data_IF_989814872752
#
_entry.id   IF_989814872752
#
_cell.length_a   1.000
_cell.length_b   1.000
_cell.length_c   1.000
_cell.angle_alpha   90.00
_cell.angle_beta   90.00
_cell.angle_gamma   90.00
#
_symmetry.space_group_name_H-M   'P 1'
#
loop_
_entity.id
_entity.type
_entity.pdbx_description
1 polymer ?
#
# COMPACT_ATOMS: atom_id res chain seq x y z
N UNK A 1 -0.44 -9.08 10.29
CA UNK A 1 0.34 -9.63 9.78
C UNK A 1 0.60 -8.92 8.44
N UNK A 2 1.70 -8.94 8.29
CA UNK A 2 2.85 -7.84 7.32
C UNK A 2 2.20 -8.17 5.84
N UNK A 3 2.16 -7.20 4.93
CA UNK A 3 2.02 -7.41 3.40
C UNK A 3 2.82 -8.05 2.74
N UNK A 4 2.36 -9.53 2.07
CA UNK A 4 2.89 -9.88 1.23
C UNK A 4 4.06 -9.20 0.09
N UNK A 5 4.08 -7.94 -0.25
CA UNK A 5 4.89 -7.13 -1.20
C UNK A 5 5.27 -5.84 -1.00
N UNK A 6 6.57 -5.36 -0.33
CA UNK A 6 6.82 -4.26 -0.40
C UNK A 6 6.94 -3.34 -1.30
N UNK A 7 6.28 -2.13 -1.01
CA UNK A 7 5.78 -1.67 -2.55
C UNK A 7 5.74 0.02 -2.15
N UNK A 8 6.74 1.17 -3.09
CA UNK A 8 7.15 1.67 -2.76
C UNK A 8 6.14 2.78 -2.29
N UNK A 9 6.45 3.58 -1.49
CA UNK A 9 5.76 4.46 -0.43
C UNK A 9 4.67 3.64 0.40
N UNK A 10 5.42 2.15 0.42
CA UNK A 10 4.23 1.77 1.33
C UNK A 10 4.00 1.73 2.95
N UNK A 11 2.96 2.06 3.21
CA UNK A 11 2.81 2.29 4.84
C UNK A 11 3.09 1.30 6.00
N UNK A 12 4.09 0.51 6.03
CA UNK A 12 4.46 -0.35 7.09
C UNK A 12 5.16 -0.03 8.08
N UNK A 13 6.07 1.20 7.88
CA UNK A 13 6.56 1.90 9.21
C UNK A 13 5.38 2.62 9.62
N UNK A 14 4.27 3.17 8.96
CA UNK A 14 3.31 4.22 9.44
C UNK A 14 2.18 3.53 10.29
N UNK A 15 2.51 1.84 10.36
CA UNK A 15 0.87 1.17 10.97
C UNK A 15 0.90 1.91 12.01
N UNK A 16 2.17 1.72 13.12
CA UNK A 16 2.25 2.14 14.51
C UNK A 16 1.41 3.86 14.49
N UNK A 17 1.16 4.64 13.36
CA UNK A 17 0.42 6.11 13.91
C UNK A 17 -0.90 5.47 13.10
N UNK A 18 -1.46 5.00 11.64
CA UNK A 18 -2.49 4.42 11.19
C UNK A 18 -3.46 3.68 12.26
N UNK A 19 -3.26 2.44 12.30
CA UNK A 19 -3.85 1.44 13.44
C UNK A 19 -4.61 1.95 14.45
N UNK A 20 -4.33 3.00 15.41
CA UNK A 20 -4.90 3.33 16.52
C UNK A 20 -5.66 4.66 15.93
N UNK A 21 -5.82 5.13 15.00
CA UNK A 21 -6.68 6.32 14.59
C UNK A 21 -7.86 5.86 13.71
N UNK A 22 -8.01 4.30 13.17
CA UNK A 22 -8.79 3.92 12.54
C UNK A 22 -10.09 4.00 13.30
N UNK A 23 -11.25 4.36 12.77
CA UNK A 23 -12.30 4.35 13.18
C UNK A 23 -13.20 3.77 13.14
N UNK A 24 -14.31 3.26 14.00
CA UNK A 24 -15.55 2.09 14.05
C UNK A 24 -15.82 2.42 12.52
N UNK A 25 -15.76 1.13 11.40
CA UNK A 25 -16.81 1.13 10.50
C UNK A 25 -16.84 -0.48 10.10
N UNK A 26 -18.11 -0.28 9.48
CA UNK A 26 -18.32 -1.86 8.15
C UNK A 26 -17.97 -2.34 7.30
N UNK A 27 -17.57 -1.16 6.65
CA UNK A 27 -16.92 -1.50 5.31
C UNK A 27 -15.92 -0.67 5.18
N UNK A 28 -14.48 -0.94 4.55
CA UNK A 28 -13.55 -0.57 4.46
C UNK A 28 -12.74 -0.60 2.61
N UNK A 29 -12.37 0.83 2.64
CA UNK A 29 -11.43 0.81 1.18
C UNK A 29 -10.34 1.26 1.04
N UNK A 30 -9.59 0.67 0.33
CA UNK A 30 -8.34 0.73 0.02
C UNK A 30 -8.22 1.49 -1.67
N UNK A 31 -8.56 2.64 -1.21
CA UNK A 31 -8.60 3.01 -3.18
C UNK A 31 -7.21 3.21 -4.10
N UNK A 32 -6.09 3.30 -3.19
CA UNK A 32 -4.75 3.48 -4.05
C UNK A 32 -4.15 1.74 -2.93
N UNK A 33 -3.96 0.71 -3.22
CA UNK A 33 -3.68 -0.14 -1.79
C UNK A 33 -1.93 -0.48 -2.40
N UNK A 34 -1.71 -0.34 -3.83
CA UNK A 34 -0.42 -0.44 -3.56
C UNK A 34 0.04 -2.04 -2.87
N UNK A 35 0.86 -1.69 -2.06
CA UNK A 35 1.32 -3.29 -1.16
C UNK A 35 0.19 -3.65 -0.03
N UNK A 36 -0.91 -2.43 0.39
CA UNK A 36 -2.19 -2.83 0.90
C UNK A 36 -1.30 -3.60 2.74
N UNK A 37 -0.73 -2.36 2.90
CA UNK A 37 0.19 -2.87 4.35
C UNK A 37 -0.67 -2.61 5.20
N UNK A 38 -2.34 -1.12 5.33
CA UNK A 38 -3.08 -1.57 6.43
C UNK A 38 -3.59 -2.04 6.39
N UNK A 39 -4.50 -2.89 5.41
CA UNK A 39 -5.20 -3.79 5.03
C UNK A 39 -5.13 -5.15 5.69
N UNK A 40 -3.75 -5.43 5.37
CA UNK A 40 -3.19 -6.88 6.23
C UNK A 40 -2.83 -6.59 7.43
N UNK A 41 -2.85 -5.17 8.05
CA UNK A 41 -2.41 -5.09 9.29
C UNK A 41 -3.63 -5.07 10.60
N UNK A 42 -4.85 -4.48 9.71
CA UNK A 42 -6.16 -4.12 10.51
C UNK A 42 -6.60 -5.24 11.04
N UNK A 43 -7.49 -5.35 11.94
CA UNK A 43 -8.62 -6.46 11.40
C UNK A 43 -9.75 -6.26 10.71
N UNK A 44 -10.13 -7.71 10.43
CA UNK A 44 -11.32 -7.34 8.73
C UNK A 44 -12.43 -6.38 9.24
N UNK A 45 -12.90 -5.70 8.46
CA UNK A 45 -14.02 -5.40 8.32
C UNK A 45 -15.17 -6.42 7.97
N UNK A 46 -16.55 -6.25 7.60
CA UNK A 46 -17.72 -7.00 7.28
C UNK A 46 -17.53 -6.63 5.55
N UNK A 47 -17.08 -5.51 4.90
CA UNK A 47 -16.80 -5.58 3.67
C UNK A 47 -15.05 -4.67 3.47
N UNK A 48 -14.65 -5.70 2.68
CA UNK A 48 -13.24 -4.76 2.11
C UNK A 48 -12.92 -4.72 0.94
N UNK A 49 -12.41 -3.82 0.17
CA UNK A 49 -11.94 -3.36 -1.26
C UNK A 49 -11.00 -2.73 -1.03
N UNK A 50 -10.66 -3.26 -2.18
CA UNK A 50 -8.95 -3.24 -2.58
C UNK A 50 -9.18 -2.61 -3.73
N UNK A 51 -8.25 -1.37 -4.07
CA UNK A 51 -8.21 -0.68 -5.74
C UNK A 51 -6.89 -0.48 -6.16
N UNK A 52 -6.62 -0.80 -7.50
CA UNK A 52 -5.43 -0.14 -7.51
C UNK A 52 -5.34 0.09 -9.24
N UNK A 53 -5.07 1.42 -9.46
CA UNK A 53 -5.05 1.63 -11.35
C UNK A 53 -3.96 0.69 -11.46
N UNK A 54 -2.91 0.02 -10.98
CA UNK A 54 -1.83 -0.70 -12.13
C UNK A 54 -2.40 -2.17 -12.07
N UNK A 55 -2.96 -2.65 -12.76
CA UNK A 55 -3.70 -3.98 -13.00
C UNK A 55 -2.62 -4.98 -12.80
N UNK A 56 -1.26 -5.35 -12.48
CA UNK A 56 -0.63 -5.92 -12.26
C UNK A 56 -0.26 -6.08 -10.42
N UNK A 57 -0.71 -5.02 -9.99
CA UNK A 57 -0.67 -5.68 -8.22
C UNK A 57 -2.37 -5.91 -8.17
N UNK A 58 -3.68 -5.29 -9.09
CA UNK A 58 -4.37 -6.35 -9.04
C UNK A 58 -4.42 -7.63 -9.38
N UNK A 59 -3.84 -7.99 -10.08
CA UNK A 59 -3.84 -9.17 -10.57
C UNK A 59 -2.82 -10.27 -9.65
N UNK A 60 -1.94 -9.72 -9.04
CA UNK A 60 -1.07 -9.98 -7.74
C UNK A 60 -2.12 -10.30 -6.72
N UNK A 61 -2.73 -9.86 -6.48
CA UNK A 61 -4.09 -10.02 -5.44
C UNK A 61 -5.09 -11.38 -5.58
N UNK A 62 -5.09 -11.12 -6.64
CA UNK A 62 -6.35 -11.94 -7.44
C UNK A 62 -5.82 -13.54 -7.17
N UNK A 63 -4.22 -13.80 -7.89
CA UNK A 63 -3.78 -14.72 -8.01
C UNK A 63 -2.99 -15.61 -6.71
N UNK A 64 -3.27 -14.33 -5.91
CA UNK A 64 -3.52 -14.85 -4.43
C UNK A 64 -3.95 -15.64 -3.94
N UNK A 65 -5.52 -15.25 -4.24
CA UNK A 65 -6.34 -15.60 -3.91
C UNK A 65 -7.20 -17.08 -4.54
N UNK A 66 -7.04 -16.83 -6.16
CA UNK A 66 -7.25 -18.27 -6.58
C UNK A 66 -5.89 -19.12 -7.45
N UNK A 67 -4.66 -18.66 -6.84
CA UNK A 67 -3.89 -19.75 -7.37
C UNK A 67 -2.44 -19.19 -6.76
N UNK A 68 -3.17 -19.36 -5.27
CA UNK A 68 -2.06 -19.08 -4.29
C UNK A 68 -0.91 -20.65 -4.03
N UNK A 69 -1.16 -21.42 -4.55
CA UNK A 69 -0.23 -23.06 -4.76
C UNK A 69 0.65 -22.82 -5.71
N UNK A 70 -0.33 -22.70 -6.86
CA UNK A 70 0.93 -22.30 -7.96
C UNK A 70 1.94 -21.04 -8.00
N UNK A 71 1.64 -19.61 -7.47
CA UNK A 71 1.96 -19.03 -7.50
C UNK A 71 3.47 -19.09 -5.96
N UNK A 72 2.61 -19.44 -4.87
CA UNK A 72 3.57 -20.08 -4.09
C UNK A 72 4.93 -20.83 -4.44
N UNK A 73 4.55 -21.69 -5.24
CA UNK A 73 5.12 -22.84 -6.08
C UNK A 73 6.87 -21.99 -6.65
N UNK A 74 6.56 -21.33 -7.54
CA UNK A 74 7.13 -19.92 -8.19
C UNK A 74 8.37 -19.34 -7.35
N UNK A 75 7.26 -18.41 -6.28
CA UNK A 75 8.10 -17.82 -5.77
C UNK A 75 9.18 -18.65 -4.37
N UNK A 76 9.24 -19.91 -4.04
CA UNK A 76 10.20 -21.02 -3.56
C UNK A 76 10.71 -21.62 -4.63
N UNK A 77 10.66 -21.40 -5.57
CA UNK A 77 11.96 -21.40 -6.30
C UNK A 77 13.16 -20.44 -6.84
N UNK A 78 12.34 -19.42 -6.68
CA UNK A 78 13.23 -17.84 -6.68
C UNK A 78 14.35 -17.99 -5.97
N UNK A 79 15.26 -17.79 -6.79
CA UNK A 79 16.57 -17.60 -6.15
C UNK A 79 17.04 -15.32 -6.00
N UNK A 80 17.95 -15.17 -5.32
CA UNK A 80 18.90 -13.77 -5.42
C UNK A 80 19.40 -13.90 -6.93
N UNK A 81 18.96 -13.50 -7.87
CA UNK A 81 19.43 -13.22 -9.25
C UNK A 81 19.32 -12.50 -10.12
N UNK A 82 20.01 -11.55 -10.29
CA UNK A 82 19.95 -10.57 -11.73
C UNK A 82 19.51 -11.02 -12.71
N UNK A 83 19.67 -12.37 -13.39
CA UNK A 83 18.25 -12.74 -14.42
C UNK A 83 17.16 -13.25 -14.34
N UNK A 84 16.93 -13.38 -12.95
CA UNK A 84 15.53 -13.46 -12.49
C UNK A 84 14.81 -12.17 -12.42
N UNK A 85 15.71 -11.47 -11.79
CA UNK A 85 15.03 -9.72 -12.04
C UNK A 85 14.59 -9.02 -13.10
N UNK A 86 15.76 -8.97 -14.07
CA UNK A 86 15.73 -9.03 -15.44
C UNK A 86 14.25 -9.34 -16.18
N UNK A 87 14.11 -10.90 -15.76
CA UNK A 87 12.87 -11.71 -16.00
C UNK A 87 11.63 -11.04 -15.99
N UNK A 88 11.75 -10.67 -14.68
CA UNK A 88 10.54 -10.04 -14.02
C UNK A 88 10.14 -9.13 -14.41
N UNK A 89 11.61 -8.01 -14.74
CA UNK A 89 11.19 -6.50 -15.52
C UNK A 89 10.63 -7.29 -17.11
N UNK A 90 11.17 -8.23 -17.86
CA UNK A 90 10.47 -8.31 -18.97
C UNK A 90 8.89 -8.32 -19.13
N UNK A 91 8.83 -10.00 -18.17
CA UNK A 91 7.45 -9.68 -17.85
C UNK A 91 6.53 -8.58 -17.79
N UNK A 92 6.94 -7.97 -16.75
CA UNK A 92 5.92 -6.40 -16.42
C UNK A 92 5.98 -5.64 -17.41
N UNK A 93 6.99 -5.69 -18.47
CA UNK A 93 7.04 -4.73 -19.16
C UNK A 93 6.20 -5.26 -20.94
N UNK A 94 6.11 -6.44 -20.65
CA UNK A 94 5.04 -7.35 -21.79
C UNK A 94 4.03 -8.00 -21.10
N UNK A 95 3.24 -8.15 -20.29
CA UNK A 95 2.12 -8.82 -19.15
C UNK A 95 1.20 -9.43 -20.52
N UNK A 96 1.09 -9.09 -21.63
CA UNK A 96 0.33 -9.53 -22.54
C UNK A 96 0.55 -10.69 -22.82
N UNK A 97 2.10 -11.57 -23.16
CA UNK A 97 2.84 -12.89 -23.38
C UNK A 97 2.50 -14.10 -22.21
N UNK A 98 2.04 -13.29 -20.97
CA UNK A 98 2.50 -14.21 -20.04
C UNK A 98 1.11 -14.44 -19.07
N UNK A 99 0.93 -15.21 -18.52
CA UNK A 99 0.26 -15.78 -17.79
C UNK A 99 -0.30 -14.95 -16.58
N UNK A 100 -1.04 -14.69 -16.05
CA UNK A 100 -1.48 -14.11 -14.56
C UNK A 100 -0.72 -14.64 -13.39
N UNK A 101 -0.45 -15.74 -13.14
CA UNK A 101 0.71 -16.44 -12.18
C UNK A 101 1.90 -15.96 -12.48
N UNK A 102 2.90 -15.99 -13.59
CA UNK A 102 4.05 -15.56 -14.00
C UNK A 102 3.88 -14.11 -13.76
N UNK A 103 3.03 -13.27 -14.20
CA UNK A 103 2.46 -11.28 -13.92
C UNK A 103 2.82 -11.27 -12.72
N UNK A 104 1.96 -12.24 -11.77
CA UNK A 104 1.81 -12.06 -10.33
C UNK A 104 3.48 -12.26 -9.87
N UNK A 105 4.14 -13.32 -10.08
CA UNK A 105 5.75 -13.85 -10.13
C UNK A 105 6.19 -12.71 -10.25
N UNK A 106 6.47 -12.01 -10.86
CA UNK A 106 7.02 -10.56 -11.43
C UNK A 106 6.94 -9.76 -10.50
N UNK A 107 5.87 -9.18 -10.19
CA UNK A 107 5.56 -8.28 -8.76
C UNK A 107 6.12 -8.63 -8.06
N UNK A 108 5.61 -9.67 -7.04
CA UNK A 108 6.56 -10.43 -6.02
C UNK A 108 8.01 -9.82 -6.15
N UNK A 109 8.67 -10.66 -7.54
CA UNK A 109 10.11 -10.55 -7.61
C UNK A 109 10.55 -9.03 -7.77
N UNK A 110 10.07 -7.98 -7.87
CA UNK A 110 10.46 -6.83 -8.73
C UNK A 110 10.29 -6.47 -7.14
N UNK A 111 9.07 -6.51 -5.99
CA UNK A 111 8.89 -6.08 -5.08
C UNK A 111 9.63 -6.20 -4.31
N UNK A 112 10.71 -7.48 -4.58
CA UNK A 112 11.36 -8.08 -3.31
C UNK A 112 12.95 -7.46 -3.46
N UNK A 113 13.50 -7.54 -5.00
CA UNK A 113 14.63 -7.82 -5.37
C UNK A 113 15.06 -6.49 -6.24
N UNK A 114 13.80 -5.32 -6.32
CA UNK A 114 14.35 -4.48 -6.89
C UNK A 114 15.04 -3.11 -5.40
N UNK A 115 15.58 -2.64 -5.95
CA UNK A 115 16.42 -1.03 -4.86
C UNK A 115 15.08 -0.24 -4.65
N UNK A 116 14.63 -0.01 -3.81
CA UNK A 116 13.70 0.70 -3.08
C UNK A 116 12.10 0.09 -3.02
N UNK A 117 12.49 -1.11 -3.55
CA UNK A 117 11.32 -1.91 -3.46
C UNK A 117 10.14 -1.53 -5.11
N UNK A 118 10.94 -0.43 -6.00
CA UNK A 118 10.44 0.34 -7.59
C UNK A 118 10.54 -1.23 -8.01
N UNK A 119 8.94 -1.24 -8.54
CA UNK A 119 8.75 -2.58 -9.46
C UNK A 119 9.60 -2.00 -10.94
N UNK A 120 9.95 -0.83 -11.22
CA UNK A 120 11.16 -0.58 -12.38
C UNK A 120 12.45 -0.21 -11.78
N UNK A 121 12.98 -0.31 -10.61
CA UNK A 121 13.78 -0.72 -10.15
C UNK A 121 15.01 -1.38 -10.59
N UNK A 122 15.97 -0.53 -10.67
CA UNK A 122 17.64 -1.67 -10.71
C UNK A 122 17.37 -2.64 -9.55
N UNK A 123 17.79 -4.05 -10.09
CA UNK A 123 18.69 -5.00 -9.05
C UNK A 123 19.19 -4.40 -7.37
N UNK A 124 18.52 -5.00 -6.41
CA UNK A 124 19.05 -4.43 -5.40
C UNK A 124 20.48 -5.54 -4.90
N UNK A 125 21.43 -5.45 -4.21
CA UNK A 125 22.56 -6.07 -3.94
C UNK A 125 22.95 -5.77 -2.89
N UNK A 126 24.05 -6.80 -2.29
CA UNK A 126 24.57 -6.41 -1.03
C UNK A 126 26.00 -6.83 -0.68
N UNK A 127 26.74 -6.52 0.37
CA UNK A 127 27.99 -7.32 -0.01
C UNK A 127 28.10 -8.25 1.19
N UNK A 128 27.01 -8.06 2.16
CA UNK A 128 26.73 -8.39 3.74
C UNK A 128 25.56 -10.12 3.34
N UNK A 129 25.19 -10.33 2.77
CA UNK A 129 23.78 -11.49 2.25
C UNK A 129 22.63 -11.06 2.74
N UNK A 130 22.49 -9.48 3.38
CA UNK A 130 20.99 -9.16 3.56
C UNK A 130 19.98 -9.25 2.80
N UNK A 131 20.72 -8.97 1.28
CA UNK A 131 19.26 -9.13 0.35
C UNK A 131 18.95 -11.04 0.28
N UNK A 132 19.64 -11.59 0.43
CA UNK A 132 19.52 -13.45 0.15
C UNK A 132 18.91 -13.61 1.38
N UNK A 133 19.05 -13.16 2.56
CA UNK A 133 18.36 -13.60 3.71
C UNK A 133 17.09 -12.83 3.89
N UNK A 134 16.70 -11.22 3.37
CA UNK A 134 15.63 -11.00 3.45
C UNK A 134 14.48 -11.51 2.55
N UNK A 135 15.16 -12.47 0.89
CA UNK A 135 14.27 -13.11 0.21
C UNK A 135 14.19 -14.17 0.69
N UNK A 136 14.45 -14.55 1.54
CA UNK A 136 14.47 -16.10 2.24
C UNK A 136 13.59 -15.98 3.33
N UNK A 137 13.32 -14.73 4.15
CA UNK A 137 12.24 -14.63 4.98
C UNK A 137 10.98 -14.32 4.30
N UNK A 138 10.72 -13.55 3.21
CA UNK A 138 9.67 -12.95 2.75
C UNK A 138 9.12 -14.21 1.86
N UNK A 139 9.53 -15.65 1.72
CA UNK A 139 9.20 -16.49 0.84
C UNK A 139 8.64 -17.33 2.41
N UNK A 140 9.29 -17.23 3.48
CA UNK A 140 8.79 -18.29 4.52
C UNK A 140 7.96 -17.42 5.20
N UNK A 141 7.51 -16.05 5.09
CA UNK A 141 6.48 -15.04 4.93
C UNK A 141 5.39 -15.24 4.16
N UNK A 142 5.29 -15.66 2.82
CA UNK A 142 3.78 -16.13 2.12
C UNK A 142 3.41 -17.10 2.15
N UNK A 143 2.74 -16.91 3.49
CA UNK A 143 1.65 -18.06 4.07
C UNK A 143 0.35 -18.06 3.70
N UNK A 144 -0.38 -19.06 3.35
CA UNK A 144 -1.66 -19.77 3.53
C UNK A 144 -2.49 -18.06 4.08
N UNK A 145 -2.01 -18.08 5.10
CA UNK A 145 -2.96 -17.38 6.00
C UNK A 145 -3.44 -15.43 5.28
N UNK A 146 -1.86 -15.27 4.08
CA UNK A 146 -2.44 -14.30 3.16
C UNK A 146 -3.12 -14.33 2.20
N UNK A 147 -3.27 -15.84 1.86
CA UNK A 147 -4.53 -16.06 0.86
C UNK A 147 -6.19 -16.15 1.65
N UNK A 148 -6.00 -16.53 2.73
CA UNK A 148 -7.63 -16.51 4.08
C UNK A 148 -7.45 -15.02 4.20
N UNK A 149 -6.52 -14.50 4.43
CA UNK A 149 -7.31 -12.94 4.48
C UNK A 149 -8.00 -12.04 3.46
N UNK A 150 -7.15 -12.70 2.21
CA UNK A 150 -8.12 -11.72 0.89
C UNK A 150 -9.52 -13.01 0.90
N UNK A 151 -9.95 -13.58 1.44
CA UNK A 151 -11.14 -14.85 0.87
C UNK A 151 -12.44 -13.57 0.77
N UNK A 152 -12.74 -13.01 1.81
CA UNK A 152 -13.77 -11.93 1.22
C UNK A 152 -13.81 -10.57 0.68
N UNK A 153 -12.50 -10.39 -0.08
CA UNK A 153 -12.47 -9.44 -0.42
C UNK A 153 -12.93 -8.91 -1.87
N UNK A 154 -13.40 -7.86 -2.05
CA UNK A 154 -13.26 -7.43 -3.78
C UNK A 154 -12.13 -6.54 -3.90
N UNK A 155 -11.41 -6.90 -5.23
CA UNK A 155 -10.75 -6.57 -5.75
C UNK A 155 -11.06 -5.48 -6.88
N UNK A 156 -11.02 -4.31 -7.12
CA UNK A 156 -10.91 -3.47 -8.43
C UNK A 156 -9.80 -2.93 -9.14
N UNK A 157 -10.21 -2.68 -10.14
CA UNK A 157 -9.07 -2.01 -10.85
C UNK A 157 -9.55 -0.83 -11.93
N UNK A 158 -9.99 0.34 -11.37
CA UNK A 158 -10.62 1.47 -11.41
C UNK A 158 -9.98 2.44 -11.24
N UNK A 159 -10.26 3.99 -11.77
CA UNK A 159 -10.12 4.82 -11.15
C UNK A 159 -10.88 5.02 -9.86
N UNK A 160 -9.37 5.36 -8.83
CA UNK A 160 -9.93 5.43 -7.48
C UNK A 160 -10.98 6.36 -6.77
N UNK A 161 -11.30 7.86 -7.46
CA UNK A 161 -12.33 8.56 -7.39
C UNK A 161 -13.30 7.89 -7.89
N UNK A 162 -13.83 6.81 -8.66
CA UNK A 162 -14.94 6.09 -8.98
C UNK A 162 -15.26 4.76 -7.72
N UNK A 163 -14.29 4.22 -7.59
CA UNK A 163 -13.99 3.36 -5.87
C UNK A 163 -14.57 3.79 -4.85
N UNK A 164 -13.86 4.82 -4.32
CA UNK A 164 -14.12 5.89 -3.22
C UNK A 164 -16.05 6.47 -3.10
N UNK A 165 -16.37 6.83 -4.40
CA UNK A 165 -17.63 7.41 -4.80
C UNK A 165 -18.51 6.26 -4.81
N UNK A 166 -18.73 4.64 -5.41
CA UNK A 166 -18.86 3.70 -5.58
C UNK A 166 -19.14 2.79 -3.72
N UNK A 167 -18.49 3.29 -3.41
CA UNK A 167 -18.41 2.53 -2.02
C UNK A 167 -18.64 3.50 -0.91
N UNK A 168 -19.47 4.94 -1.19
CA UNK A 168 -19.60 5.60 -0.04
C UNK A 168 -20.36 5.52 0.77
N UNK A 169 -20.52 5.37 1.98
CA UNK A 169 -21.62 4.96 2.89
C UNK A 169 -21.01 5.51 4.35
N UNK A 170 -22.32 5.66 5.41
CA UNK A 170 -21.98 6.72 6.96
C UNK A 170 -21.41 5.13 7.48
N UNK A 171 -20.86 4.34 7.39
CA UNK A 171 -20.60 3.43 8.29
C UNK A 171 -18.98 2.63 7.41
N UNK A 172 -18.77 3.60 6.00
CA UNK A 172 -17.37 3.58 5.07
C UNK A 172 -16.35 3.84 5.98
N UNK A 173 -15.30 3.59 6.06
CA UNK A 173 -13.89 4.11 6.09
C UNK A 173 -13.02 3.71 4.79
N UNK A 174 -12.66 5.51 4.36
CA UNK A 174 -11.90 5.51 3.42
C UNK A 174 -10.65 5.42 3.77
N UNK A 175 -9.44 4.29 3.75
CA UNK A 175 -7.84 4.78 3.74
C UNK A 175 -7.60 5.20 2.33
N UNK A 176 -7.40 6.45 2.35
CA UNK A 176 -7.05 7.10 0.88
C UNK A 176 -5.02 7.47 1.30
N UNK A 177 -4.66 6.87 -0.03
CA UNK A 177 -2.71 6.98 -0.33
C UNK A 177 -2.55 7.00 -1.37
N UNK A 178 -3.35 8.56 -2.05
CA UNK A 178 -2.33 8.62 -3.54
C UNK A 178 -1.30 8.37 -4.09
N UNK A 179 -0.68 8.35 -4.99
CA UNK A 179 0.93 9.19 -5.18
C UNK A 179 1.16 10.40 -5.11
N UNK A 180 2.53 10.70 -4.12
CA UNK A 180 2.16 11.98 -3.61
C UNK A 180 2.88 13.03 -4.54
N UNK A 181 2.21 14.08 -4.47
CA UNK A 181 2.42 15.32 -5.53
C UNK A 181 3.97 16.29 -5.41
N UNK A 182 4.39 16.50 -6.18
CA UNK A 182 6.18 16.86 -6.41
C UNK A 182 6.78 16.24 -5.00
N UNK A 183 6.63 14.85 -5.35
CA UNK A 183 7.97 13.86 -4.48
C UNK A 183 8.85 13.93 -6.04
N UNK A 184 9.96 13.41 -5.22
CA UNK A 184 11.07 12.94 -6.04
C UNK A 184 11.12 11.98 -7.06
N UNK A 185 9.72 11.17 -6.67
CA UNK A 185 9.63 9.84 -7.14
C UNK A 185 9.23 9.99 -8.33
N UNK A 186 9.74 10.34 -9.47
CA UNK A 186 10.20 9.86 -10.98
C UNK A 186 9.04 9.59 -11.79
N UNK A 187 8.08 8.77 -11.35
CA UNK A 187 7.56 7.64 -12.05
C UNK A 187 5.90 7.94 -12.19
N UNK A 188 5.60 9.16 -10.91
CA UNK A 188 3.97 9.20 -10.76
C UNK A 188 3.46 10.53 -11.46
N UNK A 189 4.71 11.58 -11.86
CA UNK A 189 3.91 13.23 -12.50
C UNK A 189 2.94 12.93 -13.28
N UNK A 190 3.28 11.72 -14.06
CA UNK A 190 2.45 11.76 -15.75
C UNK A 190 1.09 11.23 -15.46
N UNK A 191 0.74 10.50 -14.25
CA UNK A 191 -0.10 9.65 -13.58
C UNK A 191 -1.23 10.22 -12.51
N UNK A 192 -0.28 11.07 -11.26
CA UNK A 192 -1.41 12.08 -10.52
C UNK A 192 -0.40 13.19 -10.21
N UNK A 193 -1.20 14.00 -10.78
CA UNK A 193 -0.76 15.41 -10.55
C UNK A 193 -1.92 16.18 -9.87
N UNK A 194 -1.66 17.71 -9.04
CA UNK A 194 -1.86 18.86 -8.19
C UNK A 194 -3.49 18.61 -8.66
N UNK A 195 -4.15 18.68 -10.22
CA UNK A 195 -5.44 18.42 -10.48
C UNK A 195 -6.09 17.11 -9.94
N UNK A 196 -5.45 16.32 -10.10
CA UNK A 196 -6.07 15.06 -9.63
C UNK A 196 -6.20 14.88 -8.46
N UNK A 197 -5.34 15.06 -7.75
CA UNK A 197 -5.51 15.73 -6.59
C UNK A 197 -6.67 16.81 -5.86
N UNK A 198 -6.82 17.43 -6.35
CA UNK A 198 -7.99 18.78 -6.31
C UNK A 198 -8.97 17.89 -6.96
N UNK A 199 -8.90 17.20 -7.33
CA UNK A 199 -10.20 16.09 -7.55
C UNK A 199 -10.65 15.25 -6.55
N UNK A 200 -10.04 14.76 -6.03
CA UNK A 200 -9.67 14.04 -4.83
C UNK A 200 -10.50 14.86 -3.77
N UNK A 201 -9.72 15.89 -3.02
CA UNK A 201 -9.96 16.79 -2.11
C UNK A 201 -11.53 16.85 -2.44
N UNK A 202 -12.05 17.54 -4.10
CA UNK A 202 -13.72 17.96 -3.74
C UNK A 202 -14.04 16.50 -3.54
N UNK A 203 -13.87 15.88 -3.81
CA UNK A 203 -14.77 14.13 -3.63
C UNK A 203 -14.68 14.31 -1.99
N UNK A 204 -13.94 14.27 -1.50
CA UNK A 204 -13.36 13.84 -0.08
C UNK A 204 -14.32 14.76 0.63
N UNK A 205 -14.89 16.22 0.32
CA UNK A 205 -15.71 17.00 0.93
C UNK A 205 -17.14 16.40 1.08
N UNK A 206 -17.29 15.44 -0.07
CA UNK A 206 -18.80 15.30 0.07
C UNK A 206 -18.90 13.69 0.14
N UNK A 207 -17.90 12.92 0.48
CA UNK A 207 -18.09 11.56 1.63
C UNK A 207 -19.09 11.82 2.79
N UNK A 208 -19.79 10.32 2.27
CA UNK A 208 -20.91 10.03 4.01
C UNK A 208 -19.96 9.64 4.73
N UNK A 209 -18.92 8.82 4.41
CA UNK A 209 -18.10 7.81 5.07
C UNK A 209 -16.89 8.90 6.06
N UNK A 210 -16.02 7.71 6.82
CA UNK A 210 -15.09 8.26 7.40
C UNK A 210 -13.89 8.35 6.43
N UNK A 211 -12.66 8.94 5.89
CA UNK A 211 -11.46 8.77 5.50
C UNK A 211 -10.10 9.00 6.44
N UNK A 212 -9.55 8.58 6.03
CA UNK A 212 -8.28 9.18 6.37
C UNK A 212 -7.07 9.37 4.96
N UNK A 213 -6.44 10.20 4.50
CA UNK A 213 -5.72 10.66 3.79
C UNK A 213 -4.31 10.97 3.97
N UNK A 214 -3.25 10.29 3.67
CA UNK A 214 -1.65 10.15 3.61
C UNK A 214 -1.04 10.95 2.63
N UNK A 215 -0.67 11.85 3.09
CA UNK A 215 0.05 13.04 2.41
C UNK A 215 1.32 14.02 2.72
N UNK A 216 2.39 13.96 1.84
CA UNK A 216 3.51 15.09 2.60
C UNK A 216 2.71 16.19 2.42
N UNK A 217 3.39 17.71 3.68
CA UNK A 217 2.73 18.81 3.36
C UNK A 217 2.29 19.48 2.05
N UNK A 218 1.45 19.74 1.95
CA UNK A 218 0.43 20.46 0.41
C UNK A 218 -0.17 21.79 1.03
N UNK A 219 0.01 22.89 0.63
CA UNK A 219 -0.81 23.89 0.84
C UNK A 219 -1.54 23.67 0.54
N UNK A 220 -2.53 23.27 -0.41
CA UNK A 220 -3.82 22.65 -1.09
C UNK A 220 -4.76 21.71 -0.39
N UNK A 221 -4.00 20.98 0.50
CA UNK A 221 -4.56 19.82 1.46
C UNK A 221 -4.65 21.08 2.72
N UNK A 222 -3.90 21.63 3.29
CA UNK A 222 -3.96 22.59 4.31
C UNK A 222 -5.04 23.18 4.13
N UNK A 223 -5.57 24.14 3.14
CA UNK A 223 -6.43 25.05 2.54
C UNK A 223 -8.10 24.37 2.65
N UNK A 224 -7.78 22.89 2.11
CA UNK A 224 -9.25 22.33 2.39
C UNK A 224 -9.43 21.28 3.80
N UNK A 225 -8.53 21.37 4.86
CA UNK A 225 -8.33 20.79 6.13
C UNK A 225 -9.24 21.98 6.97
N UNK A 226 -9.08 23.66 6.78
CA UNK A 226 -9.04 24.47 7.30
C UNK A 226 -10.61 24.79 6.78
N UNK A 227 -10.98 24.65 5.44
CA UNK A 227 -12.09 24.98 5.24
C UNK A 227 -13.57 23.96 5.69
N UNK A 228 -12.59 22.90 6.15
CA UNK A 228 -13.78 21.68 6.15
C UNK A 228 -13.76 21.29 7.33
N UNK A 229 -13.16 22.01 8.56
CA UNK A 229 -12.36 21.43 9.66
C UNK A 229 -12.17 19.97 10.06
N UNK A 230 -11.16 19.44 8.75
CA UNK A 230 -10.45 18.14 8.79
C UNK A 230 -9.30 18.54 9.70
N UNK A 231 -8.59 17.31 10.47
CA UNK A 231 -7.87 17.15 11.89
C UNK A 231 -6.39 16.44 10.59
N UNK A 232 -5.58 17.12 11.19
CA UNK A 232 -4.08 17.31 10.38
C UNK A 232 -3.02 16.33 11.49
N UNK A 233 -2.92 14.91 11.42
CA UNK A 233 -1.86 14.23 12.09
C UNK A 233 -0.85 14.83 11.66
N UNK A 234 0.17 15.46 12.47
CA UNK A 234 1.93 15.19 11.55
C UNK A 234 2.79 14.33 12.24
N UNK A 235 3.41 13.34 11.47
CA UNK A 235 4.59 12.78 11.51
C UNK A 235 5.49 13.46 11.19
N UNK A 236 6.69 12.95 11.97
CA UNK A 236 7.98 12.93 11.88
C UNK A 236 9.08 12.30 11.33
N UNK A 237 8.87 11.63 10.18
CA UNK A 237 9.61 10.37 9.77
C UNK A 237 11.31 10.86 9.28
N UNK A 238 12.29 10.22 10.00
CA UNK A 238 13.49 10.30 9.16
C UNK A 238 13.92 8.74 8.00
N UNK A 239 14.10 9.90 7.09
CA UNK A 239 14.11 8.97 5.82
C UNK A 239 15.81 8.77 5.80
N UNK A 240 16.08 7.71 5.92
CA UNK A 240 17.30 6.68 5.63
C UNK A 240 17.76 6.70 3.98
N UNK A 241 17.82 7.83 3.60
CA UNK A 241 18.27 7.17 1.85
C UNK A 241 19.77 7.43 1.83
N UNK A 242 20.86 7.73 2.65
CA UNK A 242 22.28 7.54 2.79
C UNK A 242 22.52 7.47 4.15
N UNK A 243 23.81 6.67 5.16
CA UNK A 243 24.05 7.03 6.38
C UNK A 243 24.82 8.62 7.05
N UNK A 244 24.89 9.11 5.57
CA UNK A 244 25.47 10.56 6.43
C UNK A 244 24.79 11.62 6.35
N UNK A 245 23.53 11.64 5.71
CA UNK A 245 22.09 12.60 5.62
C UNK A 245 21.13 11.88 6.06
N UNK A 246 20.28 11.84 7.06
CA UNK A 246 19.32 11.89 8.19
C UNK A 246 18.39 12.21 7.92
N UNK A 247 17.47 13.04 6.09
CA UNK A 247 16.18 13.77 6.66
C UNK A 247 15.26 13.72 7.18
N UNK A 248 15.34 14.69 8.21
CA UNK A 248 14.04 14.06 8.73
C UNK A 248 12.58 14.91 7.81
N UNK A 249 11.50 13.84 7.64
CA UNK A 249 10.36 14.20 6.45
C UNK A 249 8.99 14.32 7.41
N UNK A 250 8.39 15.38 7.00
CA UNK A 250 7.05 15.03 7.65
C UNK A 250 5.90 14.87 6.86
N UNK A 251 5.20 13.71 7.32
CA UNK A 251 4.11 13.02 6.48
C UNK A 251 2.65 13.35 7.50
N UNK A 252 1.84 13.96 6.30
CA UNK A 252 -0.04 14.37 7.33
C UNK A 252 -0.26 12.90 7.16
N UNK A 253 -1.24 13.04 8.08
CA UNK A 253 -2.57 12.20 8.02
C UNK A 253 -3.60 12.88 8.16
N UNK A 254 -4.46 12.97 7.11
CA UNK A 254 -5.53 14.17 7.35
C UNK A 254 -6.89 13.43 7.38
N UNK A 255 -7.63 13.41 8.69
CA UNK A 255 -9.09 12.93 8.66
C UNK A 255 -10.34 14.21 9.25
N UNK A 256 -11.61 13.78 8.47
CA UNK A 256 -12.56 14.12 8.49
C UNK A 256 -13.51 13.84 10.17
N UNK A 257 -12.66 13.48 11.16
CA UNK A 257 -13.41 12.64 12.09
C UNK A 257 -12.04 12.82 12.75
N UNK A 258 -12.77 13.40 14.53
CA UNK A 258 -12.51 13.35 15.40
C UNK A 258 -11.92 12.22 16.50
N UNK A 259 -11.07 11.65 16.57
CA UNK A 259 -11.02 10.29 17.19
C UNK A 259 -11.32 10.25 18.80
N UNK A 260 -11.79 9.81 19.31
CA UNK A 260 -12.02 9.68 20.48
C UNK A 260 -11.08 8.25 20.91
N UNK A 261 -10.26 8.84 21.65
CA UNK A 261 -9.10 7.95 21.64
C UNK A 261 -9.34 6.70 22.65
N UNK A 262 -10.01 5.33 21.64
CA UNK A 262 -10.43 4.27 22.32
C UNK A 262 -9.25 3.90 23.26
N UNK A 263 -8.78 4.44 24.37
CA UNK A 263 -7.83 3.78 25.20
C UNK A 263 -8.14 2.18 25.65
N UNK A 264 -7.33 1.41 25.73
CA UNK A 264 -7.02 0.70 26.19
C UNK A 264 -7.50 -0.78 25.75
N UNK A 265 -8.22 -1.08 24.45
CA UNK A 265 -8.09 -2.50 24.17
C UNK A 265 -7.10 -2.77 22.97
N UNK A 266 -6.01 -2.40 22.63
CA UNK A 266 -4.90 -2.80 22.36
C UNK A 266 -3.79 -2.72 22.58
N UNK A 267 -3.22 -2.74 24.05
CA UNK A 267 -2.16 -2.98 24.64
C UNK A 267 -1.63 -4.59 24.87
N UNK A 268 -2.50 -5.49 24.42
CA UNK A 268 -2.23 -7.04 24.84
C UNK A 268 -1.93 -7.75 24.27
N UNK A 269 -1.60 -7.77 22.51
CA UNK A 269 -1.58 -8.46 21.83
C UNK A 269 -0.38 -8.45 20.27
N UNK A 270 -0.13 -7.32 20.56
CA UNK A 270 1.29 -6.65 19.79
C UNK A 270 2.53 -7.15 20.19
N UNK A 271 2.78 -7.48 21.51
CA UNK A 271 4.47 -7.46 22.08
C UNK A 271 4.20 -8.79 21.98
N UNK A 272 4.32 -9.74 21.73
CA UNK A 272 4.09 -11.16 21.96
C UNK A 272 5.08 -12.11 20.51
N UNK A 273 6.19 -12.33 20.69
CA UNK A 273 6.92 -13.67 19.45
C UNK A 273 7.51 -13.52 18.46
#
# INVERSE_FOLDING_TARGET
>A
MRTPISYYGGKQTMLKHILPLIPSHKIYTEAFCGGAAVLFAKRPSEAEIINDINMELTNFYWCMQVYYSDLKHEINKTLHSRDLHAHAGHINSYPQFFTPVERAWAVWVLCKMSFASMMDGTFGYDFSGTMTKKLRNAKDEFTERLCQRLERMTIENRNALDVIDCYDAPDTFHFVDPPYVNSDCGHYEDTFNEQNMEQLLQLLETVKGKFMLTMFPFDMIDRYARKNGWIIHRIERTISASKSNRRRQEEWMVCNYEERAQASLFQGEYLGE
#
